data_IF_014677459000
#
_entry.id   IF_014677459000
#
_cell.length_a   1.000
_cell.length_b   1.000
_cell.length_c   1.000
_cell.angle_alpha   90.00
_cell.angle_beta   90.00
_cell.angle_gamma   90.00
#
_symmetry.space_group_name_H-M   'P 1'
#
loop_
_entity.id
_entity.type
_entity.pdbx_description
1 polymer ?
#
# COMPACT_ATOMS: atom_id res chain seq x y z
N UNK A 1 1.01 5.07 -10.73
CA UNK A 1 0.07 5.12 -10.91
C UNK A 1 -0.38 4.34 -12.61
N UNK A 2 -1.36 3.83 -12.79
CA UNK A 2 -1.70 3.09 -14.00
C UNK A 2 -3.55 3.09 -14.21
N UNK A 3 -3.78 4.16 -14.94
CA UNK A 3 -5.16 3.67 -15.34
C UNK A 3 -5.64 2.98 -16.11
N UNK A 4 -6.32 1.77 -16.42
CA UNK A 4 -6.99 1.08 -17.12
C UNK A 4 -8.71 1.30 -17.27
N UNK A 5 -8.93 1.18 -18.54
CA UNK A 5 -10.18 0.60 -18.71
C UNK A 5 -10.45 -0.41 -17.83
N UNK A 6 -11.64 -0.11 -17.39
CA UNK A 6 -12.55 -1.26 -17.01
C UNK A 6 -13.79 -2.58 -18.29
N UNK A 7 -12.93 -3.15 -18.53
CA UNK A 7 -13.48 -3.92 -20.20
C UNK A 7 -15.35 -4.50 -19.72
N UNK A 8 -15.62 -4.36 -19.12
CA UNK A 8 -17.22 -4.92 -17.82
C UNK A 8 -17.73 -3.82 -17.60
N UNK A 9 -17.32 -2.73 -16.98
CA UNK A 9 -18.13 -1.29 -16.83
C UNK A 9 -17.27 0.12 -17.52
N UNK A 10 -17.78 0.57 -18.80
CA UNK A 10 -16.91 1.57 -19.41
C UNK A 10 -17.34 2.66 -18.92
N UNK A 11 -18.18 2.81 -17.26
CA UNK A 11 -18.43 4.69 -16.07
C UNK A 11 -16.87 3.90 -15.42
N UNK A 12 -16.27 3.09 -15.50
CA UNK A 12 -15.15 2.45 -14.16
C UNK A 12 -13.61 2.49 -15.08
N UNK A 13 -13.01 2.90 -14.08
CA UNK A 13 -11.65 3.29 -14.54
C UNK A 13 -11.33 1.96 -13.77
N UNK A 14 -10.41 1.43 -13.94
CA UNK A 14 -9.27 0.12 -12.99
C UNK A 14 -8.24 1.36 -12.18
N UNK A 15 -7.54 1.85 -11.59
CA UNK A 15 -6.48 2.65 -10.70
C UNK A 15 -5.16 1.58 -10.20
N UNK A 16 -4.48 1.23 -10.50
CA UNK A 16 -3.15 0.71 -10.10
C UNK A 16 -2.53 2.07 -9.66
N UNK A 17 -2.04 1.80 -8.29
CA UNK A 17 -1.39 2.47 -7.28
C UNK A 17 -0.55 1.39 -7.14
N UNK A 18 0.95 1.40 -7.63
CA UNK A 18 1.93 0.85 -7.04
C UNK A 18 3.10 1.82 -6.20
N UNK A 19 3.27 1.22 -5.10
CA UNK A 19 4.00 2.10 -4.10
C UNK A 19 5.65 1.52 -3.88
N UNK A 20 6.34 2.22 -3.71
CA UNK A 20 7.76 1.66 -3.69
C UNK A 20 8.53 0.75 -2.13
N UNK A 21 7.10 0.73 -1.62
CA UNK A 21 7.51 -0.48 0.00
C UNK A 21 8.29 0.23 1.05
N UNK A 22 8.05 -0.57 1.90
CA UNK A 22 8.79 -0.26 3.24
C UNK A 22 10.17 -1.02 3.32
N UNK A 23 10.88 -0.82 2.37
CA UNK A 23 12.46 -1.20 2.91
C UNK A 23 12.97 -1.10 4.08
N UNK A 24 13.65 -1.98 5.40
CA UNK A 24 14.20 -1.56 5.95
C UNK A 24 14.83 -0.57 6.11
N UNK A 25 15.49 0.28 5.66
CA UNK A 25 16.03 1.21 5.67
C UNK A 25 15.44 2.39 5.28
N UNK A 26 14.22 2.58 4.41
CA UNK A 26 13.74 3.97 4.40
C UNK A 26 12.67 3.50 5.47
N UNK A 27 12.43 2.55 6.35
CA UNK A 27 11.51 2.88 7.75
C UNK A 27 11.94 4.36 8.55
N UNK A 28 13.15 4.43 8.37
CA UNK A 28 13.81 6.13 8.89
C UNK A 28 13.65 7.20 7.72
N UNK A 29 13.32 7.03 6.93
CA UNK A 29 12.14 8.10 6.41
C UNK A 29 10.83 8.93 6.77
N UNK A 30 11.16 9.86 6.94
CA UNK A 30 9.73 10.65 7.03
C UNK A 30 8.40 10.99 6.33
N UNK A 31 8.98 10.43 5.31
CA UNK A 31 8.16 10.35 3.80
C UNK A 31 7.57 8.83 3.66
N UNK A 32 8.07 7.71 4.03
CA UNK A 32 6.88 6.71 3.88
C UNK A 32 5.42 6.44 4.60
N UNK A 33 5.45 6.72 5.88
CA UNK A 33 3.90 6.87 6.68
C UNK A 33 2.93 7.30 6.30
N UNK A 34 3.71 8.91 6.05
CA UNK A 34 2.56 9.73 4.85
C UNK A 34 1.85 8.97 3.30
N UNK A 35 2.99 8.02 2.90
CA UNK A 35 2.16 7.70 1.70
C UNK A 35 2.10 6.60 1.81
N UNK A 36 1.98 6.14 2.53
CA UNK A 36 1.17 4.45 2.98
C UNK A 36 -0.29 5.01 3.28
N UNK A 37 -0.24 5.59 4.25
CA UNK A 37 -1.64 6.29 4.81
C UNK A 37 -2.52 7.09 3.39
N UNK A 38 -1.84 7.67 2.88
CA UNK A 38 -2.13 8.02 1.15
C UNK A 38 -2.88 7.10 0.50
N UNK A 39 -2.08 5.99 0.33
CA UNK A 39 -2.34 5.20 -0.68
C UNK A 39 -3.58 3.96 0.30
N UNK A 40 -3.96 3.35 1.40
CA UNK A 40 -4.55 3.44 1.89
C UNK A 40 -6.02 4.09 2.18
N UNK A 41 -5.55 5.48 1.94
CA UNK A 41 -6.96 6.19 1.76
C UNK A 41 -7.46 6.39 0.28
N UNK A 42 -6.66 6.61 -0.55
CA UNK A 42 -7.35 6.44 -1.83
C UNK A 42 -7.47 5.59 -2.62
N UNK A 43 -7.40 4.31 -1.80
CA UNK A 43 -7.69 2.89 -2.45
C UNK A 43 -9.21 2.50 -1.88
N UNK A 44 -9.62 1.61 -2.80
CA UNK A 44 -10.93 0.88 -2.31
C UNK A 44 -10.49 -0.44 -2.25
N UNK A 45 -9.50 -1.08 -2.66
CA UNK A 45 -8.72 -2.15 -1.73
C UNK A 45 -7.26 -1.91 -1.66
N UNK A 46 -6.72 -2.72 -0.92
CA UNK A 46 -5.38 -2.44 -0.69
C UNK A 46 -5.14 -3.77 -0.17
N UNK A 47 -3.84 -3.78 -1.42
CA UNK A 47 -2.63 -4.85 -1.41
C UNK A 47 -1.89 -5.18 -1.05
N UNK A 48 -1.92 -5.19 1.14
CA UNK A 48 -0.32 -5.83 1.99
C UNK A 48 0.43 -6.90 1.45
N UNK A 49 1.41 -6.48 0.42
CA UNK A 49 2.23 -7.83 -0.30
C UNK A 49 3.36 -7.75 1.15
N UNK A 50 4.12 -9.05 1.36
CA UNK A 50 4.44 -9.25 2.63
C UNK A 50 5.30 -10.81 2.08
N UNK A 51 6.86 -11.26 2.20
CA UNK A 51 7.21 -11.76 2.62
C UNK A 51 7.47 -12.81 3.69
N UNK A 52 6.74 -14.20 2.99
CA UNK A 52 7.00 -15.75 3.56
C UNK A 52 5.37 -15.76 4.52
N UNK A 53 5.55 -16.24 5.56
CA UNK A 53 3.95 -16.70 5.89
C UNK A 53 3.47 -15.50 7.15
N UNK A 54 2.14 -15.14 7.14
CA UNK A 54 1.71 -14.35 7.68
C UNK A 54 2.31 -14.13 9.01
N UNK A 55 3.18 -13.82 10.04
CA UNK A 55 3.30 -13.68 11.60
C UNK A 55 2.84 -12.41 12.11
N UNK A 56 2.86 -12.47 13.38
CA UNK A 56 2.21 -11.77 14.16
C UNK A 56 2.75 -10.49 14.42
N UNK A 57 4.05 -10.19 13.64
CA UNK A 57 5.35 -9.26 13.57
C UNK A 57 4.69 -8.84 12.22
N UNK A 58 4.15 -9.41 11.39
CA UNK A 58 3.73 -8.52 9.89
C UNK A 58 2.25 -7.79 10.36
N UNK A 59 1.28 -8.32 11.11
CA UNK A 59 -0.14 -7.33 11.54
C UNK A 59 0.43 -6.03 12.20
N UNK A 60 1.50 -6.45 12.88
CA UNK A 60 1.85 -5.35 14.14
C UNK A 60 2.33 -4.38 13.24
N UNK A 61 3.22 -4.67 11.98
CA UNK A 61 3.83 -3.62 10.88
C UNK A 61 3.15 -3.14 10.43
N UNK A 62 1.33 -3.75 9.92
CA UNK A 62 0.51 -3.29 9.08
C UNK A 62 -0.29 -2.41 10.15
N UNK A 63 -0.56 -2.61 11.45
CA UNK A 63 -1.61 -1.99 12.34
C UNK A 63 -0.75 -0.56 12.48
N UNK A 64 -0.07 -0.62 12.78
CA UNK A 64 1.45 0.01 13.65
C UNK A 64 2.88 0.37 12.64
N UNK A 65 2.60 0.90 11.36
CA UNK A 65 3.43 1.18 10.27
C UNK A 65 4.54 2.43 11.37
N UNK A 66 5.25 2.00 11.12
CA UNK A 66 6.69 2.39 11.80
C UNK A 66 5.98 4.12 11.90
N UNK A 67 5.89 4.74 13.13
CA UNK A 67 5.72 5.85 13.37
C UNK A 67 7.33 6.46 14.00
N UNK A 68 7.71 7.12 13.24
CA UNK A 68 8.49 8.03 13.71
C UNK A 68 8.06 9.20 14.86
#
# INVERSE_FOLDING_TARGET
MWSLPDDDSPENSLILLDTDGFEEDLMNDRNSCPIFTLSLLLSSVFLYNTLGPVSLDTLDQLLYPPHV
#
